data_IF_554048899767
#
_entry.id   IF_554048899767
#
_cell.length_a   1.000
_cell.length_b   1.000
_cell.length_c   1.000
_cell.angle_alpha   90.00
_cell.angle_beta   90.00
_cell.angle_gamma   90.00
#
_symmetry.space_group_name_H-M   'P 1'
#
loop_
_entity.id
_entity.type
_entity.pdbx_description
1 polymer ?
#
# COMPACT_ATOMS: atom_id res chain seq x y z
N UNK A 1 21.58 23.18 18.27
CA UNK A 1 21.62 21.77 17.65
C UNK A 1 20.66 21.32 17.24
N UNK A 2 20.58 21.06 15.94
CA UNK A 2 18.94 20.42 15.11
C UNK A 2 19.05 18.93 15.74
N UNK A 3 17.51 18.60 15.55
CA UNK A 3 17.03 17.55 16.16
C UNK A 3 16.41 16.98 15.05
N UNK A 4 16.81 17.68 13.71
CA UNK A 4 16.48 16.92 12.13
C UNK A 4 17.47 16.53 11.66
N UNK A 5 17.36 14.97 11.65
CA UNK A 5 18.35 14.05 11.17
C UNK A 5 17.36 13.64 8.85
N UNK A 6 18.16 13.68 8.62
CA UNK A 6 17.94 13.47 6.59
C UNK A 6 18.27 11.81 6.58
N UNK A 7 17.34 10.76 6.45
CA UNK A 7 17.34 10.01 6.23
C UNK A 7 17.12 9.53 4.40
N UNK A 8 18.25 8.57 3.97
CA UNK A 8 18.33 8.88 2.54
C UNK A 8 17.20 8.00 2.21
N UNK A 9 16.52 7.77 0.81
CA UNK A 9 15.73 7.26 0.88
C UNK A 9 15.79 6.27 -0.69
N UNK A 10 15.52 5.21 -0.90
CA UNK A 10 16.00 4.30 -2.23
C UNK A 10 14.48 3.79 -2.82
N UNK A 11 14.76 4.06 -4.39
CA UNK A 11 13.68 3.53 -5.10
C UNK A 11 13.85 1.85 -5.03
N UNK A 12 13.32 1.23 -4.81
CA UNK A 12 13.59 -0.11 -4.62
C UNK A 12 13.12 -1.09 -6.20
N UNK A 13 11.72 -0.20 -6.30
CA UNK A 13 10.77 -1.22 -7.03
C UNK A 13 10.54 0.27 -8.42
N UNK A 14 10.43 0.01 -9.39
CA UNK A 14 9.66 1.63 -10.48
C UNK A 14 8.95 0.61 -11.41
N UNK A 15 7.97 0.97 -11.74
CA UNK A 15 6.92 0.93 -12.45
C UNK A 15 6.79 1.87 -13.87
N UNK A 16 6.21 2.01 -14.75
CA UNK A 16 5.65 3.22 -15.93
C UNK A 16 4.81 3.72 -14.94
N UNK A 17 3.99 3.86 -13.92
CA UNK A 17 3.27 4.37 -12.91
C UNK A 17 3.20 4.93 -11.36
N UNK A 18 4.05 3.63 -10.87
CA UNK A 18 4.36 3.38 -9.35
C UNK A 18 5.54 3.13 -9.32
N UNK A 19 6.48 4.26 -8.25
CA UNK A 19 7.48 4.31 -7.62
C UNK A 19 7.11 3.78 -6.19
N UNK A 20 8.32 2.84 -5.60
CA UNK A 20 8.51 2.52 -4.02
C UNK A 20 9.52 2.63 -3.95
N UNK A 21 9.80 3.85 -2.99
CA UNK A 21 11.07 4.04 -2.06
C UNK A 21 10.92 3.48 -1.06
N UNK A 22 11.78 2.85 -0.54
CA UNK A 22 12.42 2.42 0.72
C UNK A 22 12.79 3.80 1.41
N UNK A 23 12.08 3.58 2.52
CA UNK A 23 12.18 4.69 3.98
C UNK A 23 12.89 4.39 4.89
N UNK A 24 13.45 4.28 5.37
CA UNK A 24 14.67 3.83 7.00
C UNK A 24 14.05 4.44 7.71
N UNK A 25 12.86 3.84 8.71
CA UNK A 25 12.09 4.40 10.25
C UNK A 25 12.90 3.64 11.14
N UNK A 26 13.76 3.78 12.08
CA UNK A 26 14.24 3.33 13.43
C UNK A 26 13.56 2.39 13.97
N UNK A 27 12.28 2.79 14.19
CA UNK A 27 10.66 1.69 15.07
C UNK A 27 10.18 0.99 13.90
N UNK A 28 10.99 0.72 12.50
CA UNK A 28 10.31 -0.07 11.56
C UNK A 28 11.36 -0.41 10.32
N UNK A 29 11.17 -1.29 9.85
CA UNK A 29 12.02 -1.51 8.56
C UNK A 29 11.68 -2.07 7.74
N UNK A 30 10.21 -1.89 7.63
CA UNK A 30 9.14 -2.01 6.93
C UNK A 30 8.14 -0.69 5.77
N UNK A 31 8.90 0.07 6.33
CA UNK A 31 8.13 0.98 5.65
C UNK A 31 8.42 1.77 4.53
N UNK A 32 7.34 1.80 3.24
CA UNK A 32 7.70 3.02 2.18
C UNK A 32 6.66 3.66 1.92
N UNK A 33 7.12 4.37 0.98
CA UNK A 33 6.46 5.35 0.16
C UNK A 33 6.59 5.06 -0.93
N UNK A 34 5.31 4.38 -1.20
CA UNK A 34 4.36 4.44 -2.72
C UNK A 34 4.18 5.54 -3.33
N UNK A 35 4.72 6.11 -4.65
CA UNK A 35 4.10 7.11 -5.39
C UNK A 35 3.41 6.64 -6.29
N UNK A 36 2.48 7.00 -7.11
CA UNK A 36 1.25 6.57 -8.39
C UNK A 36 0.68 7.97 -9.01
N UNK A 37 1.17 7.45 -10.40
CA UNK A 37 1.16 8.34 -10.91
C UNK A 37 -0.30 8.00 -11.58
N UNK A 38 -1.52 9.01 -11.61
CA UNK A 38 -2.76 8.99 -12.09
C UNK A 38 -3.29 7.87 -11.25
N UNK A 39 -4.15 7.15 -11.90
CA UNK A 39 -5.39 5.78 -11.64
C UNK A 39 -4.71 4.70 -11.64
N UNK A 40 -3.41 4.79 -11.49
CA UNK A 40 -2.59 3.50 -11.10
C UNK A 40 -3.28 2.39 -10.55
N UNK A 41 -3.12 1.49 -10.84
CA UNK A 41 -3.48 0.15 -9.97
C UNK A 41 -2.49 -0.52 -9.84
N UNK A 42 -1.95 -1.27 -7.85
CA UNK A 42 -1.49 -1.94 -7.72
C UNK A 42 -2.16 -3.27 -6.76
N UNK A 43 -1.58 -4.15 -7.46
CA UNK A 43 -0.88 -4.60 -8.96
C UNK A 43 -1.59 -4.74 -9.81
N UNK A 44 -0.99 -4.40 -11.37
CA UNK A 44 -2.13 -4.16 -12.25
C UNK A 44 -2.51 -5.73 -12.95
N UNK A 45 -3.32 -5.65 -13.84
CA UNK A 45 -3.94 -6.55 -13.87
C UNK A 45 -3.12 -7.36 -14.54
N UNK A 46 -3.03 -8.88 -14.82
CA UNK A 46 -2.80 -9.23 -15.74
C UNK A 46 -2.10 -9.54 -17.12
N UNK A 47 -1.96 -10.23 -17.92
CA UNK A 47 -1.99 -10.46 -19.34
C UNK A 47 -2.98 -10.69 -20.22
N UNK A 48 -3.95 -11.51 -19.73
CA UNK A 48 -5.56 -11.65 -20.10
C UNK A 48 -6.51 -10.39 -18.96
N UNK A 49 -6.11 -9.41 -18.64
CA UNK A 49 -6.88 -8.42 -18.24
C UNK A 49 -7.28 -8.64 -16.82
N UNK A 50 -7.00 -10.35 -15.87
CA UNK A 50 -7.78 -10.11 -14.38
C UNK A 50 -6.82 -9.54 -13.58
N UNK A 51 -7.82 -9.33 -12.76
CA UNK A 51 -7.59 -8.62 -11.83
C UNK A 51 -6.44 -9.48 -10.64
N UNK A 52 -5.24 -9.26 -10.45
CA UNK A 52 -4.35 -9.65 -9.32
C UNK A 52 -4.35 -9.11 -7.97
N UNK A 53 -3.80 -9.91 -7.21
CA UNK A 53 -4.04 -9.30 -5.71
C UNK A 53 -2.67 -9.17 -4.87
N UNK A 54 -2.43 -8.62 -4.26
CA UNK A 54 -1.24 -8.96 -2.79
C UNK A 54 -1.76 -9.52 -1.84
N UNK A 55 -1.01 -10.52 -1.37
CA UNK A 55 -1.73 -11.37 0.02
C UNK A 55 0.16 -10.97 1.07
N UNK A 56 -0.22 -10.92 2.07
CA UNK A 56 0.93 -11.36 2.86
C UNK A 56 1.11 -12.25 4.06
N UNK A 57 1.48 -13.03 4.22
CA UNK A 57 1.34 -14.36 5.08
C UNK A 57 1.46 -14.20 6.75
N UNK A 58 2.64 -13.33 6.67
CA UNK A 58 3.49 -13.46 7.76
C UNK A 58 3.17 -11.90 8.82
N UNK A 59 2.38 -10.67 8.10
CA UNK A 59 2.62 -9.67 8.38
C UNK A 59 1.09 -8.76 8.14
N UNK A 60 0.64 -7.89 9.01
CA UNK A 60 -0.41 -7.14 8.67
C UNK A 60 0.27 -5.57 7.98
N UNK A 61 -0.40 -5.07 7.68
CA UNK A 61 -0.25 -3.95 6.68
C UNK A 61 -1.09 -2.90 7.44
N UNK A 62 -0.25 -1.19 7.41
CA UNK A 62 -0.71 -0.35 7.74
C UNK A 62 -0.24 0.26 6.63
N UNK A 63 -1.88 0.78 5.96
CA UNK A 63 -1.63 2.16 4.96
C UNK A 63 -2.48 3.18 5.42
N UNK A 64 -1.18 4.47 4.73
CA UNK A 64 -2.01 5.39 5.20
C UNK A 64 -1.66 5.97 3.89
N UNK A 65 -2.49 7.25 3.54
CA UNK A 65 -2.48 8.16 2.71
C UNK A 65 -2.06 9.41 3.33
N UNK A 66 -1.25 9.97 2.06
CA UNK A 66 -0.66 11.36 2.38
C UNK A 66 -0.64 12.60 1.77
N UNK A 67 -1.25 12.09 0.44
CA UNK A 67 -1.71 13.09 -0.70
C UNK A 67 -2.80 11.87 -1.97
N UNK A 68 -3.74 12.65 -2.08
CA UNK A 68 -4.90 12.11 -2.86
C UNK A 68 -5.59 11.15 -2.42
N UNK A 69 -6.32 10.17 -3.45
CA UNK A 69 -6.92 9.43 -2.83
C UNK A 69 -6.61 8.07 -3.22
N UNK A 70 -6.25 6.87 -2.26
CA UNK A 70 -6.53 5.62 -2.65
C UNK A 70 -7.98 4.74 -2.76
N UNK A 71 -7.91 3.78 -3.31
CA UNK A 71 -9.75 2.75 -3.15
C UNK A 71 -8.80 1.43 -3.25
N UNK A 72 -8.97 0.43 -1.94
CA UNK A 72 -8.65 -0.73 -1.88
C UNK A 72 -9.40 -1.70 -2.04
N UNK A 73 -9.33 -2.73 -2.76
CA UNK A 73 -9.88 -3.89 -2.56
C UNK A 73 -9.89 -4.99 -1.90
N UNK A 74 -10.53 -5.09 -0.65
CA UNK A 74 -10.03 -6.31 0.16
C UNK A 74 -10.33 -7.72 0.12
N UNK A 75 -10.34 -8.51 -0.16
CA UNK A 75 -10.83 -10.06 0.29
C UNK A 75 -9.96 -10.46 1.21
N UNK A 76 -11.17 -11.25 2.55
CA UNK A 76 -10.81 -11.99 3.50
C UNK A 76 -12.02 -13.23 3.81
N UNK A 77 -11.94 -14.74 3.59
CA UNK A 77 -12.78 -15.65 3.64
C UNK A 77 -13.02 -15.54 4.73
N UNK A 78 -12.43 -15.24 5.67
CA UNK A 78 -12.42 -15.46 7.33
C UNK A 78 -13.64 -14.63 8.07
N UNK A 79 -13.95 -13.57 6.82
CA UNK A 79 -14.60 -12.04 7.71
C UNK A 79 -15.83 -12.84 7.11
N UNK A 80 -16.65 -12.19 7.98
CA UNK A 80 -18.91 -12.53 7.52
C UNK A 80 -19.03 -12.02 6.37
N UNK A 81 -18.04 -10.77 6.02
CA UNK A 81 -18.61 -10.20 4.42
C UNK A 81 -16.88 -9.88 4.01
N UNK A 82 -16.56 -11.14 3.26
CA UNK A 82 -15.66 -11.32 2.83
C UNK A 82 -14.65 -10.49 1.53
N UNK A 83 -15.42 -9.44 1.35
CA UNK A 83 -15.44 -8.59 0.21
C UNK A 83 -15.17 -7.01 0.21
N UNK A 84 -14.33 -6.44 0.75
CA UNK A 84 -14.72 -5.13 1.02
C UNK A 84 -13.88 -3.86 0.02
N UNK A 85 -14.73 -2.75 -0.18
CA UNK A 85 -14.04 -1.36 -0.81
C UNK A 85 -13.98 -0.21 0.08
N UNK A 86 -12.83 0.11 0.28
CA UNK A 86 -12.71 1.08 1.18
C UNK A 86 -11.79 2.21 0.44
N UNK A 87 -12.27 3.62 0.35
CA UNK A 87 -11.55 4.49 -0.07
C UNK A 87 -11.06 5.54 0.98
N UNK A 88 -9.83 5.52 1.19
CA UNK A 88 -9.03 6.28 2.15
C UNK A 88 -8.29 7.39 1.50
N UNK A 89 -8.23 8.29 2.54
CA UNK A 89 -7.45 9.76 2.03
C UNK A 89 -6.93 10.12 2.93
N UNK A 90 -5.93 11.49 2.99
CA UNK A 90 -5.78 12.25 4.14
C UNK A 90 -6.64 12.54 5.45
N UNK A 91 -8.02 12.17 5.17
CA UNK A 91 -8.01 12.52 6.75
C UNK A 91 -8.20 11.42 7.45
N UNK A 92 -8.35 10.34 6.89
CA UNK A 92 -8.67 9.07 7.33
C UNK A 92 -7.13 8.70 8.42
N UNK A 93 -7.24 7.98 9.07
CA UNK A 93 -5.87 7.47 9.38
C UNK A 93 -5.61 6.24 8.96
N UNK A 94 -4.92 5.45 9.39
CA UNK A 94 -4.03 4.02 8.97
C UNK A 94 -5.14 3.26 8.72
N UNK A 95 -4.92 2.13 7.37
CA UNK A 95 -6.15 1.46 7.05
C UNK A 95 -5.22 -0.11 7.88
N UNK A 96 -5.57 -0.88 8.45
CA UNK A 96 -5.17 -1.99 8.89
C UNK A 96 -5.69 -3.04 7.93
N UNK A 97 -4.69 -3.72 7.09
CA UNK A 97 -4.75 -5.00 6.08
C UNK A 97 -4.32 -6.25 7.04
N UNK A 98 -4.78 -6.94 7.89
CA UNK A 98 -4.80 -7.88 8.41
C UNK A 98 -3.83 -8.88 7.37
N UNK A 99 -3.07 -9.86 8.13
CA UNK A 99 -2.39 -10.66 7.38
C UNK A 99 -3.09 -11.88 6.95
N UNK A 100 -3.12 -12.76 5.91
CA UNK A 100 -4.11 -13.17 5.14
C UNK A 100 -5.19 -12.74 4.11
N UNK A 101 -4.67 -11.30 4.23
CA UNK A 101 -6.05 -10.57 3.36
C UNK A 101 -5.40 -9.94 2.07
N UNK A 102 -6.44 -10.39 1.16
CA UNK A 102 -6.16 -10.19 -0.31
C UNK A 102 -6.29 -8.90 -0.81
N UNK A 103 -5.40 -8.01 -1.41
CA UNK A 103 -5.97 -6.91 -1.38
C UNK A 103 -5.15 -6.01 -2.41
N UNK A 104 -5.36 -5.16 -3.40
CA UNK A 104 -5.42 -4.33 -4.49
C UNK A 104 -5.51 -2.73 -4.18
N UNK A 105 -5.46 -2.09 -5.15
CA UNK A 105 -5.49 -0.35 -4.98
C UNK A 105 -5.20 0.13 -6.29
N UNK A 106 -6.10 1.26 -5.96
CA UNK A 106 -5.98 2.03 -7.52
C UNK A 106 -6.55 3.30 -6.91
#
# INVERSE_FOLDING_TARGET
MSDVHYKKHRVFRETEDVIFYDISVEESNASDLVVHTGPATSPPNDSVGAKQFYIHSFQDDYNRVVSGERIFELVNYSWKYPYHIVHLNVHYGALLIPRGTFHRSQ
#
